data_IF_969129415078
#
_entry.id   IF_969129415078
#
_cell.length_a   1.000
_cell.length_b   1.000
_cell.length_c   1.000
_cell.angle_alpha   90.00
_cell.angle_beta   90.00
_cell.angle_gamma   90.00
#
_symmetry.space_group_name_H-M   'P 1'
#
loop_
_entity.id
_entity.type
_entity.pdbx_description
1 polymer ?
#
# COMPACT_ATOMS: atom_id res chain seq x y z
N UNK A 1 10.60 6.98 -13.82
CA UNK A 1 10.98 8.07 -14.33
C UNK A 1 9.08 8.74 -14.34
N UNK A 2 8.42 8.24 -14.84
CA UNK A 2 6.68 9.26 -14.80
C UNK A 2 5.96 9.72 -13.62
N UNK A 3 6.21 9.18 -12.54
CA UNK A 3 5.76 8.82 -11.18
C UNK A 3 6.59 10.44 -10.32
N UNK A 4 7.82 10.63 -10.73
CA UNK A 4 8.58 11.56 -10.30
C UNK A 4 8.07 13.03 -10.68
N UNK A 5 7.57 13.02 -11.75
CA UNK A 5 7.18 14.31 -12.64
C UNK A 5 6.22 14.79 -12.56
N UNK A 6 4.98 13.62 -11.82
CA UNK A 6 3.78 13.83 -11.49
C UNK A 6 4.28 14.37 -9.95
N UNK A 7 4.86 14.01 -9.16
CA UNK A 7 5.57 13.96 -7.78
C UNK A 7 5.57 15.62 -7.50
N UNK A 8 6.60 15.81 -8.18
CA UNK A 8 7.55 17.61 -8.19
C UNK A 8 6.39 18.38 -8.73
N UNK A 9 5.06 18.51 -9.87
CA UNK A 9 3.79 18.69 -10.34
C UNK A 9 3.04 19.15 -9.03
N UNK A 10 2.87 17.96 -8.29
CA UNK A 10 2.33 18.08 -7.00
C UNK A 10 3.10 18.83 -5.84
N UNK A 11 4.02 18.48 -5.73
CA UNK A 11 4.71 19.54 -4.75
C UNK A 11 4.71 20.73 -5.37
N UNK A 12 4.93 21.20 -6.40
CA UNK A 12 4.85 22.90 -6.83
C UNK A 12 3.54 22.99 -6.30
N UNK A 13 2.70 22.66 -6.56
CA UNK A 13 1.08 22.96 -6.36
C UNK A 13 0.63 22.81 -4.50
N UNK A 14 1.48 22.57 -4.01
CA UNK A 14 0.97 22.11 -2.59
C UNK A 14 0.09 20.80 -2.54
N UNK A 15 -0.20 19.76 -3.41
CA UNK A 15 -1.30 19.03 -3.25
C UNK A 15 -1.42 17.61 -2.67
N UNK A 16 -2.60 17.79 -1.62
CA UNK A 16 -2.06 17.17 -0.70
C UNK A 16 -2.94 14.98 -1.40
N UNK A 17 -1.91 14.50 -1.09
CA UNK A 17 -1.90 12.96 -1.57
C UNK A 17 -2.00 11.71 -0.38
N UNK A 18 -2.12 10.47 -1.00
CA UNK A 18 -2.33 9.62 -0.71
C UNK A 18 -1.31 8.49 -1.73
N UNK A 19 -0.73 7.54 -1.07
CA UNK A 19 -0.42 6.55 -1.88
C UNK A 19 -0.95 5.19 -1.78
N UNK A 20 -1.28 4.66 -3.43
CA UNK A 20 -1.92 3.33 -2.80
C UNK A 20 -0.67 2.14 -3.57
N UNK A 21 -0.04 1.39 -3.09
CA UNK A 21 0.64 0.42 -3.47
C UNK A 21 0.24 -0.80 -3.80
N UNK A 22 -0.34 -0.46 -5.15
CA UNK A 22 -1.41 -1.85 -5.91
C UNK A 22 -0.14 -3.19 -6.27
N UNK A 23 -0.63 -4.23 -6.93
CA UNK A 23 0.36 -5.33 -7.32
C UNK A 23 0.42 -6.37 -6.09
N UNK A 24 0.33 -6.21 -4.97
CA UNK A 24 0.74 -7.31 -3.88
C UNK A 24 0.98 -8.57 -4.02
N UNK A 25 0.10 -8.55 -4.83
CA UNK A 25 -0.29 -9.98 -5.50
C UNK A 25 0.36 -10.60 -6.49
N UNK A 26 1.57 -10.16 -7.06
CA UNK A 26 2.62 -10.10 -7.58
C UNK A 26 4.26 -10.84 -7.31
N UNK A 27 4.59 -11.48 -7.95
CA UNK A 27 6.05 -11.97 -8.12
C UNK A 27 6.63 -10.78 -7.89
N UNK A 28 8.04 -10.88 -6.73
CA UNK A 28 8.62 -9.83 -6.23
C UNK A 28 8.05 -8.38 -5.29
N UNK A 29 6.75 -8.44 -5.08
CA UNK A 29 5.85 -7.98 -4.72
C UNK A 29 6.76 -7.12 -2.87
N UNK A 30 6.86 -6.03 -2.90
CA UNK A 30 7.81 -5.69 -2.21
C UNK A 30 7.25 -4.30 -1.34
N UNK A 31 6.48 -4.12 -0.25
CA UNK A 31 6.31 -3.19 0.42
C UNK A 31 6.88 -1.86 0.66
N UNK A 32 7.96 -2.43 1.90
CA UNK A 32 8.71 -1.59 2.27
C UNK A 32 9.99 -1.34 1.43
N UNK A 33 9.83 -2.03 0.48
CA UNK A 33 10.80 -1.76 -0.35
C UNK A 33 10.11 -0.34 -1.85
N UNK A 34 8.95 -0.03 -1.63
CA UNK A 34 8.43 1.08 -2.53
C UNK A 34 8.41 2.29 -1.35
N UNK A 35 8.02 1.93 -0.11
CA UNK A 35 7.87 2.98 1.11
C UNK A 35 9.73 3.08 0.89
N UNK A 36 10.58 3.16 1.25
CA UNK A 36 11.56 3.06 1.32
C UNK A 36 12.42 3.83 -0.29
N UNK A 37 11.43 3.41 -1.22
CA UNK A 37 12.00 3.99 -2.90
C UNK A 37 11.21 5.46 -2.76
N UNK A 38 9.88 5.55 -2.11
CA UNK A 38 9.06 7.16 -2.10
C UNK A 38 9.83 7.88 -0.91
N UNK A 39 10.89 7.36 0.08
CA UNK A 39 11.51 7.96 0.87
C UNK A 39 13.01 8.28 0.14
N UNK A 40 13.49 7.76 -0.36
CA UNK A 40 14.50 8.26 -1.14
C UNK A 40 14.59 9.18 -2.27
N UNK A 41 13.56 8.27 -3.28
CA UNK A 41 13.56 9.37 -5.16
C UNK A 41 12.67 10.10 -4.50
N UNK A 42 11.50 10.33 -4.35
CA UNK A 42 10.40 11.45 -4.25
C UNK A 42 10.81 12.41 -2.71
N UNK A 43 11.82 12.01 -1.98
CA UNK A 43 12.10 12.58 -0.83
C UNK A 43 11.21 12.90 -0.14
N UNK A 44 9.70 12.15 -0.32
CA UNK A 44 8.57 12.63 0.75
C UNK A 44 9.14 11.81 2.21
N UNK A 45 8.02 12.38 2.85
CA UNK A 45 7.86 11.28 3.97
C UNK A 45 6.61 10.43 4.14
N UNK A 46 6.62 9.10 3.84
CA UNK A 46 5.63 8.36 3.54
C UNK A 46 5.27 7.23 5.26
N UNK A 47 4.22 7.53 5.34
CA UNK A 47 3.63 7.10 6.71
C UNK A 47 2.30 5.80 6.19
N UNK A 48 2.76 5.10 6.69
CA UNK A 48 2.14 3.29 6.24
C UNK A 48 1.32 3.39 7.52
N UNK A 49 -0.27 3.27 6.61
CA UNK A 49 -1.23 3.26 7.54
C UNK A 49 -2.06 1.99 7.58
N UNK A 50 -1.17 1.42 6.27
CA UNK A 50 -1.95 -0.04 6.12
C UNK A 50 -0.90 -1.09 5.68
N UNK A 51 -0.80 -2.10 6.51
CA UNK A 51 0.75 -3.18 6.48
C UNK A 51 -0.15 -4.44 5.34
N UNK A 52 0.22 -5.10 4.47
CA UNK A 52 -0.19 -5.87 3.84
C UNK A 52 0.10 -7.18 4.70
N UNK A 53 -0.59 -8.13 4.79
CA UNK A 53 -0.89 -9.53 4.92
C UNK A 53 -0.40 -10.66 3.97
N UNK A 54 0.53 -11.08 4.18
CA UNK A 54 1.37 -11.48 2.98
C UNK A 54 1.75 -10.62 1.86
N UNK A 55 2.44 -11.56 0.75
CA UNK A 55 3.12 -11.27 0.12
C UNK A 55 2.93 -12.12 -1.56
N UNK A 56 2.74 -11.50 -2.64
CA UNK A 56 2.75 -12.38 -4.03
C UNK A 56 1.54 -13.04 -3.93
N UNK A 57 1.82 -14.73 -3.97
CA UNK A 57 0.55 -15.88 -3.63
C UNK A 57 0.09 -15.88 -2.39
N UNK A 58 0.79 -15.14 -1.46
CA UNK A 58 0.63 -15.04 0.25
C UNK A 58 -0.36 -14.27 0.16
N UNK A 59 -0.55 -13.06 -0.83
CA UNK A 59 -1.04 -11.53 -0.40
C UNK A 59 -3.03 -11.97 -0.19
N UNK A 60 -3.32 -12.04 0.83
CA UNK A 60 -4.50 -12.17 1.40
C UNK A 60 -5.40 -11.41 2.15
N UNK A 61 -4.54 -9.60 2.30
CA UNK A 61 -5.31 -8.95 2.91
C UNK A 61 -4.66 -7.76 3.52
N UNK A 62 -5.23 -7.14 4.21
CA UNK A 62 -4.30 -5.44 4.67
C UNK A 62 -5.25 -5.86 6.41
N UNK A 63 -3.47 -5.26 7.15
CA UNK A 63 -3.85 -4.90 9.00
C UNK A 63 -3.67 -3.16 8.43
N UNK A 64 -5.05 -2.83 9.32
CA UNK A 64 -5.32 -1.42 9.26
C UNK A 64 -5.34 -1.07 10.73
N UNK A 65 -3.69 -0.43 10.75
CA UNK A 65 -3.23 0.74 11.94
C UNK A 65 -4.24 1.66 12.74
N UNK A 66 -5.20 2.31 11.95
CA UNK A 66 -5.95 3.46 12.29
C UNK A 66 -6.90 2.40 13.53
N UNK A 67 -7.44 1.54 12.96
CA UNK A 67 -8.68 0.74 13.24
C UNK A 67 -8.19 -0.53 14.52
N UNK A 68 -6.76 -0.58 14.38
CA UNK A 68 -6.15 -2.07 14.86
C UNK A 68 -6.98 -3.01 14.58
N UNK A 69 -7.14 -2.86 13.11
CA UNK A 69 -8.02 -4.43 12.50
C UNK A 69 -7.40 -5.24 11.49
N UNK A 70 -7.03 -6.41 11.34
CA UNK A 70 -6.83 -7.20 10.03
C UNK A 70 -8.07 -7.33 9.10
N UNK A 71 -8.10 -7.17 7.82
CA UNK A 71 -8.98 -7.28 6.91
C UNK A 71 -8.23 -8.20 5.89
N UNK A 72 -9.19 -9.27 5.83
CA UNK A 72 -8.40 -10.81 4.76
C UNK A 72 -9.45 -10.85 3.89
N UNK A 73 -9.28 -11.34 2.84
CA UNK A 73 -10.01 -11.36 1.75
C UNK A 73 -10.63 -13.26 1.64
N UNK A 74 -12.03 -13.35 1.31
CA UNK A 74 -11.70 -14.75 0.54
C UNK A 74 -11.84 -14.70 -0.59
N UNK A 75 -10.93 -15.58 -0.83
CA UNK A 75 -10.59 -15.89 -2.34
C UNK A 75 -11.84 -16.43 -2.92
N UNK A 76 -12.61 -17.26 -2.43
CA UNK A 76 -13.75 -17.46 -3.03
C UNK A 76 -14.89 -16.69 -3.92
N UNK A 77 -14.86 -15.32 -3.33
CA UNK A 77 -15.68 -14.53 -3.89
C UNK A 77 -15.08 -13.17 -4.41
N UNK A 78 -14.13 -13.68 -5.27
CA UNK A 78 -13.40 -12.41 -5.39
C UNK A 78 -13.33 -10.93 -4.87
N UNK A 79 -12.84 -11.13 -3.34
CA UNK A 79 -12.95 -10.03 -2.85
C UNK A 79 -14.34 -9.44 -2.70
N UNK A 80 -15.06 -9.94 -2.51
CA UNK A 80 -16.60 -9.09 -2.53
C UNK A 80 -17.30 -9.24 -0.91
N UNK A 81 -16.25 -10.34 -0.37
CA UNK A 81 -16.94 -10.97 1.04
C UNK A 81 -15.23 -10.39 1.56
N UNK A 82 -14.96 -9.74 2.85
CA UNK A 82 -14.17 -9.84 3.63
C UNK A 82 -13.90 -9.67 5.06
N UNK A 83 -13.21 -10.31 5.73
CA UNK A 83 -13.78 -10.66 7.27
C UNK A 83 -12.54 -9.79 7.55
N UNK A 84 -13.14 -9.46 9.08
CA UNK A 84 -12.28 -8.56 10.07
C UNK A 84 -11.94 -9.09 11.29
N UNK A 85 -10.44 -9.31 11.63
CA UNK A 85 -10.20 -9.68 12.81
C UNK A 85 -9.76 -8.74 13.77
N UNK A 86 -9.18 -8.73 15.25
CA UNK A 86 -8.34 -8.00 15.75
C UNK A 86 -6.73 -8.53 15.54
N UNK A 87 -6.06 -7.70 15.58
CA UNK A 87 -5.00 -7.73 15.88
C UNK A 87 -4.00 -8.08 17.28
#
# INVERSE_FOLDING_TARGET
PQSETVWRQANKYGVPRIVFVNKMDRIGANFYNVENQIKLRLKANPVPINIPIGAEDTFIGVIDLVQMKAIVWNNETMGAKYDVEEI
#
